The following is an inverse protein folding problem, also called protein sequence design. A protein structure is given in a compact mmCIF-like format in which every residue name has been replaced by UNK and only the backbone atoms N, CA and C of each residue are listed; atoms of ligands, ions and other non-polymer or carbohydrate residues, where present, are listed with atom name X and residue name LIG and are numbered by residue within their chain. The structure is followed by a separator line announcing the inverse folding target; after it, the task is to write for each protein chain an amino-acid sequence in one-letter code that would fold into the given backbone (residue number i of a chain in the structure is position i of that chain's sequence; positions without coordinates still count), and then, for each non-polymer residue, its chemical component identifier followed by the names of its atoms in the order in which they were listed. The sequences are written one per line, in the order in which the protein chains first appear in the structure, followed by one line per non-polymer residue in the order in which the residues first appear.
data_IF_110411791955
#
_entry.id   IF_110411791955
#
_cell.length_a   1.000
_cell.length_b   1.000
_cell.length_c   1.000
_cell.angle_alpha   90.00
_cell.angle_beta   90.00
_cell.angle_gamma   90.00
#
_symmetry.space_group_name_H-M   'P 1'
#
loop_
_entity.id
_entity.type
_entity.pdbx_description
1 polymer ?
#
# COMPACT_ATOMS: atom_id res chain seq x y z
N UNK A 1 3.41 -21.51 -14.27
CA UNK A 1 4.85 -21.17 -13.77
C UNK A 1 4.99 -20.00 -13.73
N UNK A 2 5.73 -19.13 -13.16
CA UNK A 2 5.83 -17.48 -12.80
C UNK A 2 6.53 -16.98 -14.13
N UNK A 3 6.87 -17.33 -15.20
CA UNK A 3 6.92 -16.85 -16.23
C UNK A 3 8.55 -17.25 -16.48
N UNK A 4 9.63 -17.11 -17.43
CA UNK A 4 10.78 -16.95 -17.84
C UNK A 4 11.33 -16.58 -18.87
N UNK A 5 12.48 -15.44 -18.58
CA UNK A 5 12.95 -14.34 -19.22
C UNK A 5 13.13 -15.60 -20.66
N UNK A 6 13.96 -16.23 -20.59
CA UNK A 6 14.79 -16.59 -21.89
C UNK A 6 13.73 -17.98 -22.62
N UNK A 7 12.73 -18.25 -22.14
CA UNK A 7 11.70 -18.72 -22.44
C UNK A 7 10.48 -17.72 -22.84
N UNK A 8 10.85 -16.83 -22.95
CA UNK A 8 9.64 -15.43 -22.98
C UNK A 8 7.83 -16.28 -22.67
N UNK A 9 7.96 -17.16 -21.35
CA UNK A 9 6.78 -17.85 -21.23
C UNK A 9 5.60 -16.72 -19.94
N UNK A 10 4.87 -16.26 -20.33
CA UNK A 10 4.14 -15.31 -19.78
C UNK A 10 3.73 -16.16 -18.34
N UNK A 11 3.68 -15.19 -17.06
CA UNK A 11 3.19 -15.36 -16.24
C UNK A 11 2.30 -16.54 -15.94
N UNK A 12 1.31 -17.20 -14.89
CA UNK A 12 0.39 -17.94 -15.10
C UNK A 12 -0.50 -16.88 -14.02
N UNK A 13 -1.69 -16.99 -14.36
CA UNK A 13 -2.75 -16.29 -13.77
C UNK A 13 -3.26 -17.13 -12.47
N UNK A 14 -3.31 -18.43 -12.65
CA UNK A 14 -3.41 -19.62 -11.58
C UNK A 14 -2.42 -19.58 -10.51
N UNK A 15 -1.05 -19.50 -11.07
CA UNK A 15 -0.06 -19.13 -9.93
C UNK A 15 -0.28 -18.01 -9.42
N UNK A 16 -0.44 -16.77 -9.89
CA UNK A 16 -0.35 -15.80 -8.80
C UNK A 16 -2.00 -15.58 -8.11
N UNK A 17 -3.06 -16.16 -8.33
CA UNK A 17 -3.61 -16.52 -7.26
C UNK A 17 -3.16 -17.20 -6.33
N UNK A 18 -3.52 -18.69 -6.68
CA UNK A 18 -2.76 -19.26 -5.21
C UNK A 18 -1.71 -18.70 -4.20
N UNK A 19 -0.65 -18.24 -4.91
CA UNK A 19 0.79 -18.02 -3.86
C UNK A 19 0.36 -16.39 -3.13
N UNK A 20 -0.48 -15.84 -3.82
CA UNK A 20 -1.15 -14.25 -3.21
C UNK A 20 -2.15 -14.53 -2.01
N UNK A 21 -3.03 -15.59 -2.69
CA UNK A 21 -4.13 -16.03 -1.56
C UNK A 21 -3.64 -16.66 -0.54
N UNK A 22 -2.87 -17.78 -0.81
CA UNK A 22 -2.26 -19.35 -0.30
C UNK A 22 -1.63 -19.18 0.49
N UNK A 23 -0.39 -18.65 0.43
CA UNK A 23 0.90 -18.38 1.14
C UNK A 23 0.79 -17.52 2.53
N UNK A 24 1.46 -17.87 3.27
CA UNK A 24 2.12 -16.97 4.43
C UNK A 24 3.05 -15.89 3.55
N UNK A 25 2.65 -14.91 4.84
CA UNK A 25 4.02 -13.91 4.74
C UNK A 25 5.51 -14.26 4.53
N UNK A 26 6.09 -15.26 4.87
CA UNK A 26 7.47 -15.60 4.53
C UNK A 26 7.54 -16.03 3.10
N UNK A 27 6.37 -16.56 3.08
CA UNK A 27 6.17 -17.47 1.42
C UNK A 27 6.07 -16.33 0.26
N UNK A 28 5.52 -15.43 0.86
CA UNK A 28 5.36 -14.34 -0.25
C UNK A 28 6.22 -14.15 -0.27
N UNK A 29 7.30 -13.18 0.71
CA UNK A 29 8.69 -12.61 0.81
C UNK A 29 9.08 -12.91 -0.39
N UNK A 30 9.68 -14.65 0.11
CA UNK A 30 10.41 -15.62 -0.89
C UNK A 30 9.86 -15.39 -2.36
N UNK A 31 8.56 -15.45 -2.77
CA UNK A 31 8.04 -14.98 -3.87
C UNK A 31 8.54 -14.11 -4.30
N UNK A 32 8.41 -12.76 -3.55
CA UNK A 32 9.49 -11.70 -4.51
C UNK A 32 11.11 -11.86 -4.88
N UNK A 33 11.94 -12.21 -4.08
CA UNK A 33 13.20 -12.54 -4.35
C UNK A 33 12.89 -13.32 -5.55
N UNK A 34 12.46 -14.47 -5.75
CA UNK A 34 12.46 -15.64 -6.55
C UNK A 34 12.00 -15.05 -7.93
N UNK A 35 10.72 -14.45 -7.66
CA UNK A 35 10.12 -13.64 -9.28
C UNK A 35 11.12 -12.73 -9.45
N UNK A 36 12.15 -12.41 -9.13
CA UNK A 36 13.03 -10.67 -9.24
C UNK A 36 14.26 -11.71 -9.99
N UNK A 37 14.61 -12.52 -8.99
CA UNK A 37 15.68 -13.87 -9.78
C UNK A 37 15.28 -14.45 -11.30
N UNK A 38 14.02 -14.87 -11.83
CA UNK A 38 13.88 -15.80 -12.70
C UNK A 38 13.39 -14.47 -13.99
N UNK A 39 12.78 -13.33 -13.47
CA UNK A 39 12.53 -12.53 -14.38
C UNK A 39 13.07 -11.24 -14.38
N UNK A 40 13.97 -10.68 -13.89
CA UNK A 40 14.49 -9.72 -13.65
C UNK A 40 13.60 -8.30 -13.69
N UNK A 41 12.37 -9.25 -13.02
CA UNK A 41 11.52 -7.51 -13.18
C UNK A 41 10.72 -7.79 -11.29
N UNK A 42 9.98 -6.86 -11.04
CA UNK A 42 9.51 -7.04 -10.07
C UNK A 42 8.80 -7.42 -9.72
N UNK A 43 7.73 -8.42 -8.82
CA UNK A 43 6.34 -8.72 -8.93
C UNK A 43 5.55 -8.13 -9.36
N UNK A 44 5.40 -6.59 -8.78
CA UNK A 44 4.38 -6.03 -9.31
C UNK A 44 3.99 -5.43 -10.86
N UNK A 45 5.83 -5.40 -11.30
CA UNK A 45 5.13 -5.71 -13.32
C UNK A 45 4.76 -6.86 -13.44
N UNK A 46 4.88 -8.21 -13.08
CA UNK A 46 4.07 -9.51 -13.34
C UNK A 46 3.21 -9.06 -13.41
N UNK A 47 2.14 -8.80 -11.73
CA UNK A 47 0.77 -8.34 -11.49
C UNK A 47 0.19 -7.38 -12.95
N UNK A 48 1.04 -6.40 -13.14
CA UNK A 48 0.18 -5.40 -13.94
C UNK A 48 0.49 -5.77 -15.76
N UNK A 49 1.16 -6.88 -16.01
CA UNK A 49 1.12 -7.51 -17.22
C UNK A 49 0.08 -8.41 -17.42
N UNK A 50 -0.14 -9.27 -16.35
CA UNK A 50 -1.22 -10.21 -16.27
C UNK A 50 -2.45 -10.13 -15.72
N UNK A 51 -2.72 -8.92 -14.87
CA UNK A 51 -4.24 -9.02 -14.12
C UNK A 51 -4.55 -7.13 -14.66
N UNK A 52 -5.93 -6.68 -14.70
CA UNK A 52 -6.52 -5.69 -15.11
C UNK A 52 -7.66 -5.48 -14.17
N UNK A 53 -8.10 -3.79 -14.50
CA UNK A 53 -8.86 -3.58 -13.54
C UNK A 53 -9.18 -4.15 -11.90
N UNK A 54 -10.00 -4.44 -11.22
CA UNK A 54 -10.11 -3.96 -9.72
C UNK A 54 -8.83 -5.30 -9.05
N UNK A 55 -8.89 -6.62 -9.97
CA UNK A 55 -8.00 -7.23 -9.85
C UNK A 55 -6.77 -7.03 -9.62
N UNK A 56 -6.20 -6.09 -10.80
CA UNK A 56 -4.52 -5.70 -10.67
C UNK A 56 -4.71 -4.69 -9.21
N UNK A 57 -5.63 -4.16 -8.66
CA UNK A 57 -5.68 -2.89 -7.76
C UNK A 57 -5.59 -3.88 -6.84
N UNK A 58 -6.55 -4.65 -6.12
CA UNK A 58 -6.45 -5.77 -5.01
C UNK A 58 -4.91 -6.31 -5.10
N UNK A 59 -4.20 -7.23 -6.08
CA UNK A 59 -3.06 -7.33 -5.97
C UNK A 59 -2.20 -6.62 -5.80
N UNK A 60 -1.91 -5.65 -6.15
CA UNK A 60 -1.07 -4.79 -6.03
C UNK A 60 -1.24 -3.83 -4.74
N UNK A 61 -2.19 -3.77 -4.39
CA UNK A 61 -2.39 -3.39 -2.93
C UNK A 61 -2.19 -4.50 -1.77
N UNK A 62 -2.26 -6.08 -2.08
CA UNK A 62 -1.93 -6.56 -0.73
C UNK A 62 0.00 -6.92 -1.02
N UNK A 63 0.59 -6.81 -2.04
CA UNK A 63 2.07 -7.06 -2.80
C UNK A 63 2.87 -5.61 -1.24
N UNK A 64 2.12 -4.50 -1.95
CA UNK A 64 2.80 -3.30 -1.37
C UNK A 64 2.05 -3.02 0.41
N UNK A 65 1.16 -3.72 0.50
CA UNK A 65 0.93 -4.09 1.88
C UNK A 65 2.28 -5.37 2.83
N UNK A 66 2.05 -5.81 2.19
CA UNK A 66 3.15 -7.53 2.52
C UNK A 66 4.71 -6.44 2.93
N UNK A 67 5.51 -5.85 1.57
CA UNK A 67 6.36 -5.67 1.70
C UNK A 67 6.87 -4.33 2.70
N UNK A 68 5.95 -3.23 2.75
CA UNK A 68 6.18 -2.13 4.15
C UNK A 68 4.43 -1.77 4.25
N UNK A 69 4.08 -2.45 5.14
CA UNK A 69 2.76 -1.85 5.48
C UNK A 69 2.48 -0.33 6.25
N UNK A 70 3.38 -0.02 6.60
CA UNK A 70 3.51 1.64 6.55
C UNK A 70 3.31 2.31 5.67
N UNK A 71 4.48 1.94 4.51
CA UNK A 71 4.16 3.05 3.58
C UNK A 71 3.01 2.75 2.64
N UNK A 72 2.28 1.55 2.39
CA UNK A 72 1.26 1.31 2.10
C UNK A 72 -0.24 2.36 2.35
N UNK A 73 -0.01 2.45 4.15
CA UNK A 73 -0.67 2.97 4.73
C UNK A 73 -0.78 4.66 4.18
N UNK A 74 0.41 5.26 4.50
CA UNK A 74 1.33 6.47 4.08
C UNK A 74 0.60 7.22 2.78
N UNK A 75 0.43 6.13 1.72
CA UNK A 75 0.53 6.32 0.30
C UNK A 75 -1.52 6.54 0.21
N UNK A 76 -2.08 5.58 1.37
CA UNK A 76 -3.73 5.84 1.03
C UNK A 76 -3.78 6.80 1.60
N UNK A 77 -2.95 7.44 2.90
CA UNK A 77 -3.88 9.36 3.62
C UNK A 77 -3.33 10.02 2.43
N UNK A 78 -2.33 10.20 1.93
CA UNK A 78 -2.01 10.73 0.69
C UNK A 78 -3.57 10.87 -0.57
N UNK A 79 -3.36 9.41 -1.03
CA UNK A 79 -4.23 9.75 -2.13
C UNK A 79 -6.00 9.78 -1.24
N UNK A 80 -6.24 9.90 -0.05
CA UNK A 80 -7.02 10.27 0.33
C UNK A 80 -7.84 11.89 0.52
N UNK A 81 -6.60 12.39 0.31
CA UNK A 81 -6.05 14.12 0.84
C UNK A 81 -5.64 14.79 -0.53
N UNK A 82 -5.26 14.17 -1.36
CA UNK A 82 -4.50 14.68 -2.99
C UNK A 82 -5.90 15.07 -3.71
N UNK A 83 -5.54 16.06 -4.02
CA UNK A 83 -6.67 17.05 -5.26
C UNK A 83 -7.65 17.90 -4.63
N UNK A 84 -8.75 17.76 -4.91
CA UNK A 84 -9.86 19.17 -5.17
C UNK A 84 -10.56 18.04 -3.84
N UNK A 85 -10.41 18.32 -2.63
CA UNK A 85 -11.95 17.61 -1.64
C UNK A 85 -10.58 16.64 -1.03
N UNK A 86 -11.57 16.18 0.32
CA UNK A 86 -10.69 14.54 0.43
C UNK A 86 -12.01 13.52 0.34
N UNK A 87 -11.75 12.55 0.64
CA UNK A 87 -12.14 10.98 0.64
C UNK A 87 -11.81 10.65 1.92
N UNK A 88 -12.97 11.55 2.81
CA UNK A 88 -13.41 11.60 4.08
C UNK A 88 -13.19 9.99 4.89
N UNK A 89 -14.26 9.36 4.31
CA UNK A 89 -14.49 7.85 4.27
C UNK A 89 -12.93 6.79 4.77
N UNK A 90 -12.08 7.71 3.54
CA UNK A 90 -10.53 6.45 3.87
C UNK A 90 -9.68 6.75 4.72
N UNK A 91 -9.94 8.73 4.92
CA UNK A 91 -8.88 9.14 6.10
C UNK A 91 -9.34 8.45 7.14
N UNK A 92 -10.20 9.03 6.99
CA UNK A 92 -11.12 8.31 9.02
C UNK A 92 -10.82 6.77 9.17
N UNK A 93 -11.32 6.20 8.29
CA UNK A 93 -10.74 4.85 8.28
C UNK A 93 -9.74 4.42 9.09
N UNK A 94 -8.62 4.55 7.95
CA UNK A 94 -7.16 4.80 8.42
C UNK A 94 -7.19 5.08 9.90
N UNK A 95 -6.99 6.40 9.84
CA UNK A 95 -6.63 7.07 11.28
C UNK A 95 -6.86 6.23 12.43
N UNK A 96 -8.32 6.45 12.21
CA UNK A 96 -8.83 5.55 13.90
C UNK A 96 -8.66 4.21 13.47
N UNK A 97 -8.01 3.54 12.02
CA UNK A 97 -8.02 1.81 12.50
C UNK A 97 -6.90 1.76 13.19
N UNK A 98 -5.89 2.32 12.42
CA UNK A 98 -4.60 2.16 12.76
C UNK A 98 -3.90 3.47 14.34
N UNK A 99 -4.33 3.82 14.57
CA UNK A 99 -3.95 4.50 16.06
C UNK A 99 -3.49 4.17 17.14
N UNK A 100 -3.62 2.87 17.34
CA UNK A 100 -3.45 1.93 17.97
C UNK A 100 -2.62 1.04 17.69
N UNK A 101 -2.20 1.10 16.32
CA UNK A 101 -1.53 -0.20 15.87
C UNK A 101 -0.18 0.27 15.62
N UNK A 102 0.29 0.84 14.25
CA UNK A 102 1.08 1.51 13.61
C UNK A 102 1.32 2.85 13.31
N UNK A 103 0.22 3.49 13.53
CA UNK A 103 0.30 5.06 13.09
C UNK A 103 1.44 5.82 13.38
N UNK A 104 2.08 5.79 14.21
CA UNK A 104 3.04 6.23 14.33
C UNK A 104 4.09 6.09 13.11
N UNK A 105 4.75 4.71 13.10
CA UNK A 105 5.22 4.53 11.63
C UNK A 105 5.04 5.07 10.54
N UNK A 106 3.40 4.98 10.39
CA UNK A 106 2.86 5.58 9.22
C UNK A 106 3.01 7.12 8.98
N UNK A 107 2.94 7.58 9.93
CA UNK A 107 3.18 8.74 9.81
C UNK A 107 4.66 9.62 9.59
N UNK A 108 5.58 8.58 10.53
CA UNK A 108 7.14 8.64 9.84
C UNK A 108 7.08 8.52 7.94
N UNK A 109 7.00 7.36 7.90
CA UNK A 109 6.75 6.98 6.37
C UNK A 109 6.38 8.34 5.64
N UNK A 110 5.10 8.45 6.00
CA UNK A 110 4.69 9.63 5.48
C UNK A 110 5.41 10.73 5.07
N UNK A 111 5.87 10.98 5.78
CA UNK A 111 6.86 12.27 6.12
C UNK A 111 8.16 12.59 5.55
N UNK A 112 8.63 11.35 5.09
CA UNK A 112 9.50 10.74 4.70
C UNK A 112 9.50 11.06 2.43
N UNK A 113 8.17 10.27 2.74
CA UNK A 113 7.76 9.84 0.63
C UNK A 113 7.37 11.50 0.65
N UNK A 114 6.81 12.31 1.12
CA UNK A 114 6.14 13.44 0.89
C UNK A 114 6.54 14.74 1.31
N UNK A 115 7.51 14.42 1.99
CA UNK A 115 8.52 15.67 2.81
C UNK A 115 7.49 16.72 3.53
N UNK A 116 6.18 16.62 4.00
CA UNK A 116 5.19 17.44 4.82
C UNK A 116 4.83 16.18 5.67
N UNK A 117 4.71 16.90 7.05
CA UNK A 117 4.08 15.82 8.01
C UNK A 117 2.59 15.49 7.69
N UNK A 118 1.94 14.82 8.24
CA UNK A 118 0.88 13.87 7.97
C UNK A 118 -0.41 15.08 8.73
N UNK A 119 -0.14 15.67 10.06
CA UNK A 119 -0.11 16.91 10.77
C UNK A 119 -0.57 18.06 9.60
N UNK A 120 0.37 18.29 9.14
CA UNK A 120 0.15 19.44 7.93
C UNK A 120 -0.04 19.16 6.75
N UNK A 121 -0.67 17.98 6.83
CA UNK A 121 -1.68 17.85 5.46
C UNK A 121 -3.29 17.96 6.04
N UNK A 122 -3.33 17.04 7.18
CA UNK A 122 -4.88 17.23 7.79
C UNK A 122 -5.11 18.76 7.86
N UNK A 123 -4.24 19.51 8.52
CA UNK A 123 -4.34 20.96 8.60
C UNK A 123 -4.89 21.61 7.13
N UNK A 124 -4.24 21.04 5.95
CA UNK A 124 -4.42 22.10 4.99
C UNK A 124 -5.78 21.69 4.30
N UNK A 125 -6.59 20.21 4.70
CA UNK A 125 -7.53 19.28 3.59
C UNK A 125 -8.42 19.58 4.57
N UNK A 126 -8.28 19.48 5.99
CA UNK A 126 -9.42 19.46 6.94
C UNK A 126 -9.60 20.78 7.78
N UNK A 127 -11.15 20.92 8.18
CA UNK A 127 -11.22 22.21 9.30
C UNK A 127 -12.50 21.74 10.37
N UNK A 128 -12.26 23.02 11.29
CA UNK A 128 -12.84 22.85 12.63
C UNK A 128 -13.05 21.72 13.35
N UNK A 129 -13.87 21.24 14.14
CA UNK A 129 -13.85 20.61 15.13
C UNK A 129 -13.24 18.96 14.15
N UNK A 130 -13.88 18.59 13.49
CA UNK A 130 -13.40 17.52 12.55
C UNK A 130 -11.45 16.93 12.53
N UNK A 131 -11.01 18.40 11.89
CA UNK A 131 -9.28 18.67 11.97
C UNK A 131 -8.98 18.06 13.17
N UNK A 132 -9.49 19.16 14.41
CA UNK A 132 -8.84 18.89 15.62
C UNK A 132 -8.93 17.56 16.45
N UNK A 133 -9.91 16.72 16.16
CA UNK A 133 -9.74 15.46 16.01
C UNK A 133 -9.20 14.53 15.27
N UNK A 134 -9.23 14.62 14.54
CA UNK A 134 -7.69 14.23 14.08
C UNK A 134 -6.47 14.04 13.98
N UNK A 135 -6.39 15.57 14.49
CA UNK A 135 -4.71 16.25 15.12
C UNK A 135 -4.74 15.22 16.18
N UNK A 136 -5.47 15.12 16.61
CA UNK A 136 -5.33 14.71 18.43
C UNK A 136 -4.46 12.88 17.95
N UNK A 137 -5.44 12.34 17.20
CA UNK A 137 -5.05 10.77 17.15
C UNK A 137 -3.97 10.25 16.63
N UNK A 138 -3.99 11.69 15.23
CA UNK A 138 -1.99 11.36 14.97
C UNK A 138 -1.04 12.01 15.75
N UNK A 139 -0.96 12.93 16.41
CA UNK A 139 -0.30 13.38 17.98
C UNK A 139 0.10 12.27 18.62
N UNK A 140 -1.25 11.15 18.58
CA UNK A 140 -0.68 10.22 19.92
C UNK A 140 -0.71 10.64 21.35
N UNK A 141 -1.20 10.04 22.48
CA UNK A 141 -0.71 10.02 23.65
C UNK A 141 0.38 10.25 23.81
#
# INVERSE_FOLDING_TARGET
MFGNKEKKEKPDKDAFKTALTQCNFRQIQKLFSEYQSMTGEPLQAGIEKVFSGDAKIAYLALVDNIQNKPRFFAKLLYDSMKGLGTIDHQLIRIIVSRSEIDLALIRDEFEKMYKKSLIDWIKSECSGPYRDALIVIVKGN
#
